data_IF_687981135175
#
_entry.id   IF_687981135175
#
_cell.length_a   1.000
_cell.length_b   1.000
_cell.length_c   1.000
_cell.angle_alpha   90.00
_cell.angle_beta   90.00
_cell.angle_gamma   90.00
#
_symmetry.space_group_name_H-M   'P 1'
#
loop_
_entity.id
_entity.type
_entity.pdbx_description
1 polymer ?
#
# COMPACT_ATOMS: atom_id res chain seq x y z
N UNK A 1 70.74 28.24 29.58
CA UNK A 1 69.25 28.95 29.17
C UNK A 1 68.86 27.85 28.23
N UNK A 2 68.25 26.65 28.36
CA UNK A 2 68.09 26.25 27.08
C UNK A 2 66.31 25.99 27.05
N UNK A 3 65.94 26.82 26.21
CA UNK A 3 64.51 27.05 26.04
C UNK A 3 64.34 27.29 24.39
N UNK A 4 64.58 26.37 23.59
CA UNK A 4 63.34 26.51 22.15
C UNK A 4 63.09 24.90 22.05
N UNK A 5 61.33 25.88 22.55
CA UNK A 5 60.63 24.30 22.01
C UNK A 5 60.33 24.50 20.51
N UNK A 6 60.47 23.36 19.90
CA UNK A 6 60.39 22.65 18.69
C UNK A 6 59.06 22.20 18.10
N UNK A 7 57.81 22.53 18.46
CA UNK A 7 56.52 21.94 18.31
C UNK A 7 55.39 22.49 17.75
N UNK A 8 55.59 23.04 16.21
CA UNK A 8 54.47 23.81 15.65
C UNK A 8 54.58 23.18 14.55
N UNK A 9 55.12 21.98 13.83
CA UNK A 9 54.60 20.88 13.10
C UNK A 9 53.56 19.75 13.51
N UNK A 10 53.38 19.36 14.72
CA UNK A 10 53.07 18.25 15.27
C UNK A 10 50.93 18.41 15.77
N UNK A 11 50.98 19.89 15.88
CA UNK A 11 50.28 20.31 16.19
C UNK A 11 48.86 20.85 14.91
N UNK A 12 49.51 21.25 13.86
CA UNK A 12 49.13 21.39 12.84
C UNK A 12 48.40 19.98 12.13
N UNK A 13 48.97 18.88 12.14
CA UNK A 13 48.75 17.51 11.56
C UNK A 13 48.30 17.09 12.38
N UNK A 14 47.88 17.36 13.70
CA UNK A 14 46.91 16.70 14.56
C UNK A 14 45.36 17.70 14.29
N UNK A 15 45.49 18.78 14.13
CA UNK A 15 44.54 19.65 13.39
C UNK A 15 44.03 19.47 12.38
N UNK A 16 44.77 19.24 11.45
CA UNK A 16 44.39 18.32 9.93
C UNK A 16 43.55 17.41 10.00
N UNK A 17 44.07 16.33 10.65
CA UNK A 17 43.29 15.08 11.07
C UNK A 17 42.35 15.42 11.89
N UNK A 18 42.17 15.80 12.95
CA UNK A 18 40.64 16.29 13.57
C UNK A 18 39.58 16.66 12.40
N UNK A 19 40.04 17.46 11.74
CA UNK A 19 39.38 18.25 10.43
C UNK A 19 38.49 17.38 9.57
N UNK A 20 39.50 16.29 8.73
CA UNK A 20 39.31 15.72 8.35
C UNK A 20 38.20 14.18 8.57
N UNK A 21 38.83 14.02 9.74
CA UNK A 21 37.83 13.32 10.69
C UNK A 21 36.29 13.72 10.92
N UNK A 22 36.27 14.95 11.03
CA UNK A 22 34.97 15.62 11.35
C UNK A 22 34.48 16.06 10.01
N UNK A 23 34.77 16.60 9.05
CA UNK A 23 34.33 15.77 7.27
C UNK A 23 34.55 14.95 7.21
N UNK A 24 34.29 13.60 7.43
CA UNK A 24 33.97 12.35 7.06
C UNK A 24 32.57 12.16 7.68
N UNK A 25 32.92 12.78 9.23
CA UNK A 25 32.09 12.45 10.03
C UNK A 25 30.39 13.19 9.67
N UNK A 26 30.78 14.32 9.45
CA UNK A 26 29.33 15.11 8.69
C UNK A 26 28.63 14.56 7.76
N UNK A 27 29.76 14.06 6.20
CA UNK A 27 29.30 13.90 5.09
C UNK A 27 28.65 12.63 5.51
N UNK A 28 28.61 11.49 6.23
CA UNK A 28 28.37 9.98 6.38
C UNK A 28 26.99 10.41 7.23
N UNK A 29 26.69 11.73 8.31
CA UNK A 29 25.63 11.80 8.74
C UNK A 29 24.47 12.67 7.61
N UNK A 30 24.85 13.25 6.56
CA UNK A 30 23.87 14.11 5.95
C UNK A 30 23.58 13.24 4.82
N UNK A 31 24.65 12.12 4.63
CA UNK A 31 24.19 11.25 3.68
C UNK A 31 22.97 10.24 4.45
N UNK A 32 23.25 9.77 5.42
CA UNK A 32 22.50 8.85 5.94
C UNK A 32 20.58 9.87 6.33
N UNK A 33 20.96 10.88 7.16
CA UNK A 33 19.51 11.46 6.55
C UNK A 33 19.11 12.21 5.48
N UNK A 34 19.20 12.31 4.31
CA UNK A 34 18.91 12.30 2.90
C UNK A 34 18.32 10.77 2.98
N UNK A 35 19.23 9.71 3.01
CA UNK A 35 18.27 8.43 2.86
C UNK A 35 16.98 8.11 3.79
N UNK A 36 17.63 8.70 4.94
CA UNK A 36 15.82 8.37 6.08
C UNK A 36 14.88 9.05 5.23
N UNK A 37 14.37 10.38 4.54
CA UNK A 37 14.09 10.89 4.04
C UNK A 37 13.33 10.43 2.73
N UNK A 38 14.21 9.70 2.26
CA UNK A 38 13.61 8.95 0.98
C UNK A 38 13.24 7.91 1.03
N UNK A 39 13.51 7.19 2.04
CA UNK A 39 12.56 5.91 2.88
C UNK A 39 11.22 5.93 2.88
N UNK A 40 11.49 7.70 3.91
CA UNK A 40 10.10 7.75 4.71
C UNK A 40 8.96 8.17 3.43
N UNK A 41 9.66 8.99 2.42
CA UNK A 41 8.98 9.11 1.15
C UNK A 41 8.37 8.40 0.42
N UNK A 42 9.26 7.03 -0.06
CA UNK A 42 8.85 5.77 -0.67
C UNK A 42 7.54 5.44 -0.03
N UNK A 43 7.94 4.68 1.48
CA UNK A 43 6.93 4.22 2.73
C UNK A 43 5.86 5.24 2.61
N UNK A 44 5.56 6.82 2.40
CA UNK A 44 4.24 7.73 2.42
C UNK A 44 3.42 6.97 0.89
N UNK A 45 4.65 6.90 -0.36
CA UNK A 45 3.56 6.51 -1.51
C UNK A 45 2.88 4.95 -1.64
N UNK A 46 3.80 3.75 -0.99
CA UNK A 46 3.22 2.67 -0.59
C UNK A 46 2.16 3.09 0.46
N UNK A 47 2.02 3.40 1.25
CA UNK A 47 0.86 3.48 2.04
C UNK A 47 -0.39 4.06 1.87
N UNK A 48 0.12 5.30 1.00
CA UNK A 48 -1.27 5.94 -0.23
C UNK A 48 -1.76 4.89 -0.46
N UNK A 49 -0.68 4.00 -1.64
CA UNK A 49 -0.88 3.03 -2.66
C UNK A 49 -2.38 1.81 -2.00
N UNK A 50 -2.04 1.80 -1.21
CA UNK A 50 -2.40 0.57 0.16
C UNK A 50 -3.91 1.06 0.22
N UNK A 51 -3.78 2.69 0.89
CA UNK A 51 -5.00 3.15 1.20
C UNK A 51 -5.76 3.28 -0.02
N UNK A 52 -5.39 3.49 -1.14
CA UNK A 52 -6.17 3.69 -2.52
C UNK A 52 -6.43 2.19 -3.33
N UNK A 53 -5.68 1.31 -3.00
CA UNK A 53 -6.54 -0.06 -3.53
C UNK A 53 -7.49 -0.52 -2.43
N UNK A 54 -8.02 -0.66 -0.87
CA UNK A 54 -8.36 -0.63 -0.16
C UNK A 54 -10.02 0.07 -0.50
N UNK A 55 -9.72 1.21 -0.82
CA UNK A 55 -11.07 2.30 -0.86
C UNK A 55 -11.49 2.00 -2.01
N UNK A 56 -10.85 1.41 -3.33
CA UNK A 56 -11.49 1.27 -4.64
C UNK A 56 -11.85 -0.17 -4.36
N UNK A 57 -11.38 -0.97 -3.36
CA UNK A 57 -12.05 -2.75 -2.72
C UNK A 57 -13.53 -2.21 -2.13
N UNK A 58 -13.22 -1.59 -0.99
CA UNK A 58 -14.49 -0.91 -0.73
C UNK A 58 -15.77 -0.81 -1.35
N UNK A 59 -15.51 0.26 -2.22
CA UNK A 59 -16.55 0.69 -3.08
C UNK A 59 -16.48 -0.09 -4.38
N UNK A 60 -16.40 -1.17 -4.59
CA UNK A 60 -16.52 -2.28 -5.64
C UNK A 60 -17.43 -3.35 -4.86
N UNK A 61 -16.77 -3.34 -3.49
CA UNK A 61 -17.46 -4.17 -2.72
C UNK A 61 -18.78 -3.66 -2.27
N UNK A 62 -19.52 -2.85 -1.79
CA UNK A 62 -20.67 -1.46 -1.66
C UNK A 62 -21.51 -1.87 -2.77
N UNK A 63 -20.96 -1.83 -4.04
CA UNK A 63 -21.53 -1.83 -5.58
C UNK A 63 -22.26 -3.03 -5.59
N UNK A 64 -21.33 -4.43 -5.05
CA UNK A 64 -21.51 -5.72 -5.40
C UNK A 64 -22.65 -6.04 -4.44
N UNK A 65 -22.22 -5.78 -3.51
CA UNK A 65 -23.65 -5.83 -2.29
C UNK A 65 -25.11 -5.51 -3.00
N UNK A 66 -25.17 -3.75 -3.06
CA UNK A 66 -26.30 -2.82 -4.06
C UNK A 66 -26.72 -4.31 -4.97
N UNK A 67 -26.24 -4.06 -5.93
CA UNK A 67 -26.47 -5.51 -7.05
C UNK A 67 -27.13 -7.04 -6.77
N UNK A 68 -26.22 -7.46 -6.23
CA UNK A 68 -26.95 -8.61 -5.40
C UNK A 68 -28.11 -8.39 -4.52
N UNK A 69 -28.24 -7.54 -3.53
CA UNK A 69 -29.48 -7.39 -2.77
C UNK A 69 -30.59 -6.75 -3.61
N UNK A 70 -30.47 -6.30 -5.08
CA UNK A 70 -31.38 -6.02 -5.56
C UNK A 70 -31.83 -7.30 -6.88
N UNK A 71 -30.64 -8.08 -6.79
CA UNK A 71 -30.94 -9.49 -7.79
C UNK A 71 -32.00 -10.46 -6.50
N UNK A 72 -31.79 -10.40 -5.67
CA UNK A 72 -32.59 -10.93 -4.35
C UNK A 72 -33.45 -10.56 -4.16
N UNK A 73 -33.95 -9.70 -4.47
CA UNK A 73 -35.30 -8.80 -4.01
C UNK A 73 -35.79 -9.38 -5.46
N UNK A 74 -35.78 -8.92 -6.27
CA UNK A 74 -35.99 -9.41 -7.97
C UNK A 74 -36.72 -11.29 -8.08
N UNK A 75 -35.76 -11.72 -7.46
CA UNK A 75 -35.78 -13.34 -7.36
C UNK A 75 -37.34 -13.62 -6.41
N UNK A 76 -36.90 -12.85 -5.23
CA UNK A 76 -38.26 -12.69 -4.49
C UNK A 76 -40.05 -12.65 -5.33
N UNK A 77 -39.82 -11.55 -5.86
CA UNK A 77 -40.83 -10.72 -6.55
C UNK A 77 -41.34 -11.90 -7.38
N UNK A 78 -39.89 -12.38 -8.77
CA UNK A 78 -40.31 -13.41 -9.40
C UNK A 78 -40.88 -14.82 -8.79
N UNK A 79 -40.63 -15.25 -7.74
CA UNK A 79 -40.90 -16.40 -6.91
C UNK A 79 -42.42 -15.83 -6.31
N UNK A 80 -42.90 -14.99 -6.11
CA UNK A 80 -44.33 -14.56 -5.55
C UNK A 80 -45.14 -14.61 -7.01
N UNK A 81 -44.79 -14.85 -8.43
CA UNK A 81 -45.58 -14.61 -9.61
C UNK A 81 -45.42 -16.06 -10.19
N UNK A 82 -44.83 -16.83 -9.86
CA UNK A 82 -44.17 -17.81 -10.28
C UNK A 82 -45.45 -19.18 -11.01
N UNK A 83 -46.67 -18.82 -9.97
CA UNK A 83 -48.06 -19.13 -10.80
C UNK A 83 -48.44 -18.49 -11.46
N UNK A 84 -48.47 -17.22 -12.13
CA UNK A 84 -48.93 -16.41 -13.28
C UNK A 84 -47.57 -16.37 -14.60
N UNK A 85 -46.34 -17.12 -14.37
CA UNK A 85 -45.89 -17.02 -15.20
C UNK A 85 -45.25 -18.00 -16.18
N UNK A 86 -46.21 -19.23 -15.55
CA UNK A 86 -46.73 -20.17 -17.04
C UNK A 86 -47.39 -19.85 -17.33
N UNK A 87 -48.00 -19.05 -17.66
CA UNK A 87 -48.80 -18.01 -18.63
C UNK A 87 -48.80 -16.92 -18.99
N UNK A 88 -47.17 -16.68 -18.46
CA UNK A 88 -47.04 -15.17 -19.11
C UNK A 88 -46.03 -15.44 -20.79
N UNK A 89 -45.53 -14.32 -21.24
CA UNK A 89 -45.01 -14.47 -22.75
C UNK A 89 -43.02 -15.16 -22.23
N UNK A 90 -43.12 -15.80 -23.12
CA UNK A 90 -41.76 -16.63 -23.33
C UNK A 90 -40.38 -15.88 -23.12
N UNK A 91 -40.52 -14.26 -23.58
CA UNK A 91 -40.08 -13.06 -22.87
C UNK A 91 -39.66 -12.94 -21.43
N UNK A 92 -40.77 -13.21 -20.72
CA UNK A 92 -40.92 -12.97 -19.54
C UNK A 92 -40.49 -13.76 -17.95
N UNK A 93 -40.51 -15.12 -19.06
CA UNK A 93 -40.08 -16.40 -18.48
C UNK A 93 -39.29 -16.22 -18.63
N UNK A 94 -38.26 -16.31 -19.56
CA UNK A 94 -36.57 -16.24 -20.04
C UNK A 94 -36.27 -15.21 -19.20
N UNK A 95 -36.63 -13.80 -19.12
CA UNK A 95 -36.08 -12.98 -18.28
C UNK A 95 -35.84 -13.27 -16.98
N UNK A 96 -36.52 -14.00 -16.20
CA UNK A 96 -36.86 -14.72 -15.07
C UNK A 96 -36.21 -15.92 -14.60
N UNK A 97 -36.26 -16.28 -15.52
CA UNK A 97 -35.02 -18.00 -14.93
C UNK A 97 -33.95 -17.28 -15.40
N UNK A 98 -33.50 -16.32 -16.26
CA UNK A 98 -32.15 -16.35 -16.60
C UNK A 98 -31.43 -15.03 -15.80
N UNK A 99 -32.55 -14.29 -14.89
CA UNK A 99 -31.95 -13.15 -13.92
C UNK A 99 -30.76 -13.53 -13.01
N UNK A 100 -31.21 -14.80 -12.32
CA UNK A 100 -29.98 -15.32 -10.85
C UNK A 100 -28.72 -15.38 -11.43
N UNK A 101 -28.28 -16.06 -12.57
CA UNK A 101 -26.57 -16.76 -12.51
C UNK A 101 -25.72 -16.14 -12.26
N UNK A 102 -26.11 -14.49 -12.92
CA UNK A 102 -24.86 -13.32 -12.62
C UNK A 102 -23.98 -13.30 -11.45
N UNK A 103 -23.42 -13.76 -10.57
CA UNK A 103 -22.58 -13.68 -9.18
C UNK A 103 -21.53 -13.23 -9.84
N UNK A 104 -20.95 -11.56 -9.52
CA UNK A 104 -20.18 -11.05 -9.65
C UNK A 104 -19.29 -11.38 -8.29
N UNK A 105 -18.41 -11.97 -8.52
CA UNK A 105 -17.11 -12.28 -7.78
C UNK A 105 -16.17 -10.94 -7.81
N UNK A 106 -16.20 -10.41 -6.44
CA UNK A 106 -15.48 -9.47 -5.92
C UNK A 106 -13.87 -9.83 -5.67
N UNK A 107 -13.36 -9.60 -6.37
CA UNK A 107 -11.42 -9.42 -6.41
C UNK A 107 -11.15 -8.33 -5.89
N UNK A 108 -10.41 -8.53 -4.79
CA UNK A 108 -9.48 -7.39 -3.84
C UNK A 108 -8.32 -7.02 -5.12
N UNK A 109 -7.92 -5.40 -4.83
CA UNK A 109 -6.44 -5.15 -5.69
C UNK A 109 -5.70 -5.62 -4.80
N UNK A 110 -4.53 -6.20 -5.32
CA UNK A 110 -3.22 -6.71 -4.72
C UNK A 110 -1.87 -6.12 -5.24
N UNK A 111 -2.18 -5.23 -5.62
CA UNK A 111 -1.24 -4.24 -6.95
C UNK A 111 -0.43 -3.21 -5.77
N UNK A 112 -0.72 -2.76 -5.15
CA UNK A 112 0.46 -2.19 -3.73
C UNK A 112 1.27 -3.09 -3.19
N UNK A 113 0.95 -3.89 -2.48
CA UNK A 113 0.75 -5.09 -1.52
C UNK A 113 1.53 -6.31 -2.66
N UNK A 114 1.63 -6.62 -3.85
CA UNK A 114 2.64 -7.33 -4.50
C UNK A 114 4.03 -6.43 -5.07
N UNK A 115 3.70 -5.54 -5.49
CA UNK A 115 4.89 -4.45 -5.51
C UNK A 115 5.69 -4.18 -4.88
N UNK A 116 5.50 -4.32 -3.25
CA UNK A 116 6.12 -4.30 -2.27
C UNK A 116 7.02 -5.29 -2.06
N UNK A 117 6.13 -6.41 -2.43
CA UNK A 117 6.96 -7.52 -2.03
C UNK A 117 7.80 -8.51 -3.11
N UNK A 118 7.74 -7.64 -4.25
CA UNK A 118 8.84 -8.39 -5.77
C UNK A 118 10.21 -6.97 -5.31
N UNK A 119 9.87 -5.88 -4.68
CA UNK A 119 10.98 -4.75 -4.18
C UNK A 119 11.59 -5.12 -3.37
N UNK A 120 10.86 -6.02 -2.52
CA UNK A 120 11.69 -6.23 -1.07
C UNK A 120 11.21 -4.85 0.20
N UNK A 121 10.40 -3.93 -0.66
CA UNK A 121 10.41 -2.45 0.21
C UNK A 121 9.87 -2.73 1.53
N UNK A 122 8.88 -4.00 2.13
CA UNK A 122 8.43 -4.35 3.17
C UNK A 122 9.47 -3.74 4.31
N UNK A 123 10.42 -4.03 4.11
CA UNK A 123 11.50 -3.30 4.52
C UNK A 123 11.39 -1.70 5.33
N UNK A 124 11.39 -1.24 4.45
CA UNK A 124 11.29 0.15 4.71
C UNK A 124 9.95 0.72 5.65
N UNK A 125 8.92 -0.27 5.89
CA UNK A 125 7.96 0.22 6.71
C UNK A 125 8.64 0.12 8.06
N UNK A 126 7.89 1.58 9.18
CA UNK A 126 9.06 1.94 9.90
C UNK A 126 7.78 1.82 11.32
N UNK A 127 6.75 0.94 10.46
CA UNK A 127 5.59 0.84 12.21
C UNK A 127 5.47 -0.96 12.31
N UNK A 128 6.39 -1.16 13.25
CA UNK A 128 6.56 -2.58 13.85
C UNK A 128 5.56 -3.71 13.20
N UNK A 129 4.16 -2.64 13.92
CA UNK A 129 2.89 -3.18 13.85
C UNK A 129 2.43 -3.78 12.33
N UNK A 130 2.60 -2.81 11.96
CA UNK A 130 2.62 -2.49 10.52
C UNK A 130 2.63 -3.71 9.42
N UNK A 131 4.69 -3.80 9.73
CA UNK A 131 5.20 -4.87 9.05
C UNK A 131 4.80 -6.33 9.82
N UNK A 132 4.95 -6.51 10.86
CA UNK A 132 3.75 -7.72 11.07
C UNK A 132 2.79 -8.41 10.44
N UNK A 133 2.09 -7.26 10.55
CA UNK A 133 0.50 -7.67 9.48
C UNK A 133 0.79 -8.00 8.19
N UNK A 134 2.03 -7.72 7.69
CA UNK A 134 2.48 -7.69 5.98
C UNK A 134 3.04 -9.09 5.45
N UNK A 135 4.29 -9.13 6.87
CA UNK A 135 5.10 -10.44 6.63
C UNK A 135 4.47 -11.66 7.44
#
# INVERSE_FOLDING_TARGET
MFARIRSSRGTSVLAELLMLEVGINIALWFEGKFDDLQDAKVEQEYLQGLHDDLSGDLQRLEGTVQRNTGKVERLADAMQRLPELANASQDLQAGTIFMPPSYDFFQPSDFTYRSMQESGDFRLLQDPELKKRFA
#
